data_IF_146259873448
#
_entry.id   IF_146259873448
#
_cell.length_a   1.000
_cell.length_b   1.000
_cell.length_c   1.000
_cell.angle_alpha   90.00
_cell.angle_beta   90.00
_cell.angle_gamma   90.00
#
_symmetry.space_group_name_H-M   'P 1'
#
loop_
_entity.id
_entity.type
_entity.pdbx_description
1 polymer ?
#
# COMPACT_ATOMS: atom_id res chain seq x y z
N UNK A 1 -38.11 23.07 61.17
CA UNK A 1 -36.81 22.98 60.44
C UNK A 1 -36.98 21.85 60.30
N UNK A 2 -37.71 21.61 59.15
CA UNK A 2 -38.09 20.02 58.63
C UNK A 2 -37.61 19.93 57.22
N UNK A 3 -37.89 21.17 56.16
CA UNK A 3 -37.59 21.48 54.74
C UNK A 3 -36.30 21.30 54.01
N UNK A 4 -35.20 21.40 54.86
CA UNK A 4 -34.13 20.87 54.72
C UNK A 4 -33.05 19.35 55.04
N UNK A 5 -34.03 18.57 54.83
CA UNK A 5 -33.48 17.37 55.11
C UNK A 5 -34.28 16.85 53.86
N UNK A 6 -35.88 16.96 53.44
CA UNK A 6 -36.23 16.10 52.34
C UNK A 6 -35.10 17.16 51.12
N UNK A 7 -34.64 17.88 50.69
CA UNK A 7 -33.91 18.48 49.75
C UNK A 7 -32.64 18.21 49.71
N UNK A 8 -31.99 17.63 50.59
CA UNK A 8 -30.80 16.81 50.97
C UNK A 8 -30.94 15.59 50.55
N UNK A 9 -32.10 14.86 51.07
CA UNK A 9 -32.70 13.21 50.20
C UNK A 9 -32.84 13.32 48.84
N UNK A 10 -33.59 14.47 48.05
CA UNK A 10 -34.02 14.76 47.14
C UNK A 10 -32.87 14.65 46.00
N UNK A 11 -31.54 15.65 46.46
CA UNK A 11 -30.04 16.26 45.67
C UNK A 11 -30.05 14.45 45.68
N UNK A 12 -29.56 13.42 46.50
CA UNK A 12 -28.90 12.54 46.88
C UNK A 12 -29.48 11.51 45.88
N UNK A 13 -30.75 11.36 45.78
CA UNK A 13 -31.80 10.78 44.68
C UNK A 13 -31.34 10.84 43.03
N UNK A 14 -31.31 12.33 43.21
CA UNK A 14 -31.48 12.85 41.44
C UNK A 14 -29.80 12.30 41.00
N UNK A 15 -28.87 12.81 42.16
CA UNK A 15 -27.29 12.15 41.86
C UNK A 15 -27.24 10.65 40.95
N UNK A 16 -27.97 9.97 42.34
CA UNK A 16 -28.44 8.46 41.97
C UNK A 16 -28.65 8.07 40.46
N UNK A 17 -29.94 8.91 39.97
CA UNK A 17 -30.38 8.56 38.65
C UNK A 17 -29.50 9.00 37.87
N UNK A 18 -28.51 10.28 37.82
CA UNK A 18 -27.96 10.84 36.73
C UNK A 18 -26.76 9.85 36.61
N UNK A 19 -25.80 9.44 37.72
CA UNK A 19 -24.97 8.65 37.81
C UNK A 19 -25.71 7.21 37.21
N UNK A 20 -26.65 6.48 37.53
CA UNK A 20 -27.08 5.10 36.86
C UNK A 20 -27.44 5.53 35.12
N UNK A 21 -28.22 6.49 34.78
CA UNK A 21 -28.32 6.59 33.59
C UNK A 21 -26.83 7.10 32.79
N UNK A 22 -26.02 7.53 33.56
CA UNK A 22 -24.63 7.70 32.59
C UNK A 22 -23.93 6.35 32.40
N UNK A 23 -24.00 5.67 33.59
CA UNK A 23 -23.22 4.11 33.61
C UNK A 23 -23.60 3.72 32.47
N UNK A 24 -25.58 3.44 32.03
CA UNK A 24 -26.09 3.13 31.32
C UNK A 24 -25.92 3.46 30.26
N UNK A 25 -25.56 4.67 29.61
CA UNK A 25 -25.17 5.17 28.67
C UNK A 25 -23.58 4.66 28.25
N UNK A 26 -22.99 5.00 28.97
CA UNK A 26 -21.83 4.18 28.71
C UNK A 26 -21.86 2.86 28.17
N UNK A 27 -22.22 2.17 29.12
CA UNK A 27 -22.23 0.54 28.99
C UNK A 27 -23.15 0.42 27.63
N UNK A 28 -24.13 1.08 27.14
CA UNK A 28 -24.73 0.78 26.13
C UNK A 28 -24.18 1.45 24.75
N UNK A 29 -23.38 2.82 24.66
CA UNK A 29 -22.55 3.24 23.52
C UNK A 29 -21.43 1.83 23.93
N UNK A 30 -20.49 1.29 24.90
CA UNK A 30 -19.36 0.07 25.02
C UNK A 30 -19.96 -1.21 23.78
N UNK A 31 -21.10 -1.34 24.31
CA UNK A 31 -21.60 -2.62 23.72
C UNK A 31 -22.07 -2.63 22.23
N UNK A 32 -22.29 -0.93 21.76
CA UNK A 32 -22.55 -0.73 20.74
C UNK A 32 -21.21 -1.34 19.73
N UNK A 33 -20.19 -0.08 20.38
CA UNK A 33 -19.12 -0.61 19.73
C UNK A 33 -18.33 -1.79 19.39
N UNK A 34 -18.80 -2.98 21.09
CA UNK A 34 -18.50 -4.14 20.54
C UNK A 34 -19.36 -4.76 19.58
N UNK A 35 -20.54 -4.42 19.18
CA UNK A 35 -21.29 -5.32 18.63
C UNK A 35 -20.82 -4.74 16.71
N UNK A 36 -21.00 -3.43 16.83
CA UNK A 36 -19.43 -3.17 15.50
C UNK A 36 -18.88 -3.81 15.41
N UNK A 37 -17.66 -3.92 16.31
CA UNK A 37 -16.66 -4.25 15.84
C UNK A 37 -16.54 -5.89 15.76
N UNK A 38 -17.44 -6.59 16.50
CA UNK A 38 -18.01 -7.82 16.36
C UNK A 38 -18.39 -7.99 14.88
N UNK A 39 -19.57 -6.93 14.37
CA UNK A 39 -19.92 -7.05 13.18
C UNK A 39 -18.76 -6.84 12.23
N UNK A 40 -17.57 -5.73 12.35
CA UNK A 40 -16.57 -5.85 11.56
C UNK A 40 -15.53 -7.02 11.72
N UNK A 41 -15.59 -7.72 12.41
CA UNK A 41 -15.02 -8.56 12.78
C UNK A 41 -14.95 -10.17 12.09
N UNK A 42 -16.71 -10.04 12.38
CA UNK A 42 -16.95 -11.13 11.04
C UNK A 42 -16.23 -11.17 9.79
N UNK A 43 -15.30 -12.37 9.46
CA UNK A 43 -13.78 -12.49 8.17
C UNK A 43 -14.99 -12.35 7.19
N UNK A 44 -14.55 -11.42 6.33
CA UNK A 44 -14.84 -11.30 5.03
C UNK A 44 -16.14 -11.33 4.39
N UNK A 45 -17.45 -11.12 5.18
CA UNK A 45 -18.96 -11.42 4.86
C UNK A 45 -18.78 -10.77 3.42
N UNK A 46 -18.14 -10.19 2.55
CA UNK A 46 -17.85 -10.40 1.37
C UNK A 46 -17.43 -11.41 0.20
N UNK A 47 -16.49 -12.38 0.72
CA UNK A 47 -15.71 -13.43 -0.21
C UNK A 47 -16.23 -14.65 0.30
N UNK A 48 -16.80 -14.52 2.02
CA UNK A 48 -16.98 -15.89 2.27
C UNK A 48 -18.97 -15.64 2.39
N UNK A 49 -19.42 -14.66 2.62
CA UNK A 49 -20.61 -14.67 2.68
C UNK A 49 -21.74 -15.46 1.41
N UNK A 50 -20.43 -15.74 0.24
CA UNK A 50 -21.44 -16.58 -0.91
C UNK A 50 -20.70 -18.14 -0.38
N UNK A 51 -21.76 -18.87 0.54
CA UNK A 51 -21.17 -19.95 0.46
C UNK A 51 -21.84 -20.70 -0.92
N UNK A 52 -21.56 -20.05 -1.54
CA UNK A 52 -21.66 -20.85 -3.14
C UNK A 52 -20.79 -20.90 -4.32
N UNK A 53 -20.77 -20.69 -4.85
CA UNK A 53 -19.61 -21.22 -5.68
C UNK A 53 -18.20 -20.22 -6.22
N UNK A 54 -17.41 -20.96 -6.57
CA UNK A 54 -16.25 -20.45 -6.19
C UNK A 54 -16.06 -19.47 -6.92
N UNK A 55 -15.56 -18.18 -6.86
CA UNK A 55 -15.37 -17.02 -7.46
C UNK A 55 -13.86 -16.57 -7.51
N UNK A 56 -13.83 -15.51 -8.99
CA UNK A 56 -12.98 -15.52 -9.43
C UNK A 56 -12.14 -14.10 -8.06
N UNK A 57 -11.22 -14.42 -7.63
CA UNK A 57 -10.56 -13.13 -6.68
C UNK A 57 -9.79 -11.76 -7.42
N UNK A 58 -10.79 -10.84 -7.33
CA UNK A 58 -10.16 -9.22 -7.77
C UNK A 58 -9.30 -8.38 -6.74
N UNK A 59 -8.47 -8.30 -6.66
CA UNK A 59 -7.07 -7.55 -5.62
C UNK A 59 -6.73 -6.03 -6.46
N UNK A 60 -7.17 -5.46 -5.65
CA UNK A 60 -6.47 -3.92 -6.46
C UNK A 60 -5.40 -3.41 -5.77
N UNK A 61 -4.63 -2.61 -6.39
CA UNK A 61 -3.32 -2.64 -6.06
C UNK A 61 -2.80 -1.43 -6.76
N UNK A 62 -3.12 -0.01 -5.80
CA UNK A 62 -3.11 1.19 -6.37
C UNK A 62 -2.14 2.00 -5.62
N UNK A 63 -1.63 3.04 -5.80
CA UNK A 63 -0.92 4.05 -5.42
C UNK A 63 1.00 3.59 -5.26
N UNK A 64 1.31 4.41 -3.91
CA UNK A 64 2.87 4.01 -4.17
C UNK A 64 2.90 2.54 -3.48
N UNK A 65 3.89 1.36 -3.90
CA UNK A 65 3.92 0.51 -3.25
C UNK A 65 5.14 0.98 -1.98
N UNK A 66 5.02 0.10 -0.76
CA UNK A 66 5.79 0.14 0.29
C UNK A 66 5.83 -1.43 0.83
N UNK A 67 6.64 -1.47 1.82
CA UNK A 67 6.16 -3.03 2.75
C UNK A 67 5.26 -3.08 3.34
N UNK A 68 4.23 -3.71 3.26
CA UNK A 68 3.07 -3.70 3.89
C UNK A 68 2.60 -5.23 4.49
N UNK A 69 3.07 -5.64 5.68
CA UNK A 69 2.83 -6.50 6.21
C UNK A 69 1.38 -7.27 6.09
N UNK A 70 0.70 -6.37 6.35
CA UNK A 70 -1.20 -6.76 6.41
C UNK A 70 -1.65 -7.43 5.05
N UNK A 71 -0.78 -7.17 3.86
CA UNK A 71 -0.92 -7.58 2.37
C UNK A 71 -0.34 -9.03 2.11
N UNK A 72 0.99 -8.77 2.90
CA UNK A 72 1.50 -10.26 2.60
C UNK A 72 0.77 -11.16 3.34
N UNK A 73 0.13 -11.01 4.28
CA UNK A 73 -0.45 -11.55 4.93
C UNK A 73 -1.94 -11.96 4.11
N UNK A 74 -2.97 -10.89 3.80
CA UNK A 74 -3.92 -10.90 3.09
C UNK A 74 -3.78 -11.87 1.40
N UNK A 75 -2.81 -11.60 1.25
CA UNK A 75 -2.28 -12.83 -0.32
C UNK A 75 -1.87 -13.71 0.19
N UNK A 76 -1.49 -14.31 1.54
CA UNK A 76 -1.22 -15.53 2.05
C UNK A 76 -2.40 -16.50 2.55
N UNK A 77 -3.64 -15.95 2.71
CA UNK A 77 -5.02 -15.84 2.89
C UNK A 77 -5.30 -16.41 1.62
N UNK A 78 -5.44 -15.31 0.43
CA UNK A 78 -5.70 -15.73 -0.26
C UNK A 78 -5.43 -17.19 -1.04
N UNK A 79 -3.71 -17.26 -1.10
CA UNK A 79 -3.64 -18.72 -1.79
C UNK A 79 -4.38 -19.75 -1.31
N UNK A 80 -4.55 -20.06 -0.06
CA UNK A 80 -5.69 -20.67 0.95
C UNK A 80 -6.95 -20.44 0.55
N UNK A 81 -7.58 -19.61 -0.05
CA UNK A 81 -8.95 -19.42 -0.56
C UNK A 81 -9.62 -20.40 -1.38
N UNK A 82 -10.90 -20.42 -1.87
CA UNK A 82 -11.12 -21.24 -3.01
C UNK A 82 -11.46 -20.64 -4.19
N UNK A 83 -10.74 -19.59 -4.59
CA UNK A 83 -10.61 -18.92 -5.35
C UNK A 83 -10.15 -19.80 -6.60
N UNK A 84 -10.44 -19.98 -7.69
CA UNK A 84 -9.86 -20.69 -8.59
C UNK A 84 -9.00 -20.03 -9.33
N UNK A 85 -8.68 -18.44 -9.78
CA UNK A 85 -7.97 -17.55 -9.86
C UNK A 85 -7.93 -15.96 -9.78
N UNK A 86 -6.46 -15.24 -9.65
CA UNK A 86 -6.83 -14.03 -8.91
C UNK A 86 -6.33 -12.92 -10.14
N UNK A 87 -7.21 -11.95 -10.55
CA UNK A 87 -7.00 -10.72 -10.93
C UNK A 87 -6.41 -9.40 -10.34
N UNK A 88 -5.68 -9.30 -10.54
CA UNK A 88 -4.69 -8.06 -10.29
C UNK A 88 -5.15 -7.10 -11.09
N UNK A 89 -5.71 -5.69 -10.38
CA UNK A 89 -5.88 -4.37 -11.03
C UNK A 89 -4.93 -3.83 -10.23
N UNK A 90 -3.99 -3.59 -11.18
CA UNK A 90 -2.75 -2.37 -10.87
C UNK A 90 -3.11 -1.01 -11.50
N UNK A 91 -2.83 -0.14 -10.55
CA UNK A 91 -1.96 1.24 -10.91
C UNK A 91 -1.54 2.25 -10.37
N UNK A 92 -0.09 2.35 -10.53
CA UNK A 92 0.74 2.06 -9.34
C UNK A 92 2.37 3.09 -10.41
N UNK A 93 2.34 3.70 -9.65
CA UNK A 93 4.07 4.65 -10.22
C UNK A 93 5.27 3.91 -10.15
N UNK A 94 5.21 2.85 -9.11
CA UNK A 94 5.81 1.81 -8.00
C UNK A 94 5.93 2.47 -6.59
N UNK A 95 7.12 2.29 -6.02
CA UNK A 95 7.43 2.65 -4.95
C UNK A 95 8.95 2.50 -4.22
N UNK A 96 9.12 1.56 -3.20
CA UNK A 96 10.55 1.13 -2.81
C UNK A 96 10.82 0.30 -3.24
N UNK A 97 12.03 -0.21 -3.54
CA UNK A 97 12.81 -1.75 -4.42
C UNK A 97 12.18 -2.56 -3.25
N UNK A 98 12.49 -2.18 -1.88
CA UNK A 98 11.81 -3.47 -0.83
C UNK A 98 10.12 -3.72 -0.94
N UNK A 99 9.52 -2.47 -0.80
CA UNK A 99 7.91 -3.04 -1.02
C UNK A 99 7.91 -3.55 -2.19
N UNK A 100 8.28 -3.20 -3.55
CA UNK A 100 7.73 -3.94 -5.02
C UNK A 100 8.52 -5.25 -4.65
N UNK A 101 9.77 -5.55 -4.02
CA UNK A 101 10.24 -7.16 -4.27
C UNK A 101 9.29 -7.73 -2.98
N UNK A 102 8.72 -7.40 -2.27
CA UNK A 102 8.11 -8.06 -0.65
C UNK A 102 6.57 -8.46 -1.87
N UNK A 103 6.09 -7.39 -2.74
CA UNK A 103 5.16 -7.84 -3.31
C UNK A 103 5.24 -8.66 -4.48
N UNK A 104 5.92 -8.54 -5.21
CA UNK A 104 6.76 -9.05 -5.81
C UNK A 104 6.40 -11.10 -5.75
N UNK A 105 7.74 -11.33 -4.59
CA UNK A 105 7.97 -12.51 -4.43
C UNK A 105 6.24 -12.98 -3.51
N UNK A 106 5.52 -12.28 -2.88
CA UNK A 106 4.00 -12.36 -2.61
C UNK A 106 3.06 -13.22 -3.65
N UNK A 107 3.15 -12.41 -4.67
CA UNK A 107 2.35 -13.21 -6.21
C UNK A 107 3.25 -13.68 -6.58
N UNK A 108 4.27 -13.64 -6.76
CA UNK A 108 5.12 -15.70 -7.21
C UNK A 108 4.70 -16.48 -6.43
N UNK A 109 4.30 -16.21 -4.93
CA UNK A 109 4.16 -17.75 -4.04
C UNK A 109 2.40 -17.80 -4.81
N UNK A 110 1.98 -16.98 -4.89
CA UNK A 110 0.37 -17.17 -5.07
C UNK A 110 0.13 -17.80 -6.22
N UNK A 111 1.08 -17.34 -7.47
CA UNK A 111 0.80 -17.89 -8.58
C UNK A 111 1.27 -19.50 -8.54
N UNK A 112 1.95 -19.82 -7.75
CA UNK A 112 2.88 -20.67 -7.29
C UNK A 112 0.60 -22.14 -7.28
N UNK A 113 0.20 -21.61 -6.55
CA UNK A 113 -0.81 -22.29 -6.41
C UNK A 113 -2.20 -22.09 -7.17
N UNK A 114 -2.30 -20.70 -7.84
CA UNK A 114 -3.29 -20.32 -8.62
C UNK A 114 -2.49 -19.34 -10.12
N UNK A 115 -3.54 -19.65 -10.53
CA UNK A 115 -3.21 -18.69 -12.52
C UNK A 115 -4.00 -16.78 -11.55
N UNK A 116 -2.53 -16.11 -11.82
CA UNK A 116 -2.85 -14.81 -11.58
C UNK A 116 -2.08 -13.98 -12.68
N UNK A 117 -3.52 -12.95 -13.28
CA UNK A 117 -3.43 -12.08 -14.32
C UNK A 117 -3.48 -10.47 -13.71
N UNK A 118 -2.46 -9.83 -14.10
CA UNK A 118 -2.58 -8.39 -14.12
C UNK A 118 -3.26 -7.78 -14.80
N UNK A 119 -4.41 -6.89 -14.69
CA UNK A 119 -4.20 -5.99 -15.80
C UNK A 119 -4.16 -4.41 -15.74
N UNK A 120 -3.76 -3.68 -15.96
CA UNK A 120 -3.33 -2.48 -16.22
C UNK A 120 -3.86 -1.64 -16.37
N UNK A 121 -4.54 -1.00 -15.37
CA UNK A 121 -5.58 0.10 -15.54
C UNK A 121 -5.24 1.31 -16.24
N UNK A 122 -4.04 1.81 -15.65
CA UNK A 122 -3.33 3.07 -16.63
C UNK A 122 -2.05 3.15 -16.03
N UNK A 123 -1.58 2.77 -14.99
CA UNK A 123 -0.37 2.73 -14.35
C UNK A 123 0.55 1.61 -14.19
N UNK A 124 1.54 1.07 -14.56
CA UNK A 124 2.41 0.21 -14.34
C UNK A 124 4.38 0.31 -14.30
N UNK A 125 4.36 1.46 -13.65
CA UNK A 125 5.46 2.02 -13.77
C UNK A 125 6.81 1.66 -12.80
N UNK A 126 8.32 1.29 -12.86
CA UNK A 126 9.04 0.88 -12.12
C UNK A 126 8.51 -0.46 -11.02
N UNK A 127 8.74 0.37 -10.26
CA UNK A 127 7.70 -1.08 -8.90
C UNK A 127 6.43 -1.54 -9.26
N UNK A 128 6.04 -0.57 -10.06
CA UNK A 128 4.77 -1.59 -10.43
C UNK A 128 4.58 -1.82 -11.33
N UNK A 129 5.72 -2.37 -11.97
CA UNK A 129 5.87 -3.26 -13.36
C UNK A 129 7.16 -4.43 -12.77
N UNK A 130 7.48 -3.90 -11.88
CA UNK A 130 8.27 -5.25 -10.77
C UNK A 130 6.93 -5.82 -10.49
N UNK A 131 6.02 -5.52 -9.85
CA UNK A 131 4.76 -6.03 -9.67
C UNK A 131 4.14 -7.20 -10.45
N UNK A 132 3.83 -6.54 -11.73
CA UNK A 132 2.96 -6.46 -13.38
C UNK A 132 3.71 -7.79 -13.32
N UNK A 133 5.37 -8.18 -13.81
CA UNK A 133 5.88 -9.21 -14.48
C UNK A 133 5.93 -10.74 -13.11
N UNK A 134 5.35 -10.65 -12.15
CA UNK A 134 4.93 -11.60 -11.05
C UNK A 134 3.76 -12.48 -11.66
N UNK A 135 3.13 -12.03 -12.68
CA UNK A 135 1.84 -12.83 -12.98
C UNK A 135 2.20 -13.43 -14.47
N UNK A 136 1.32 -14.69 -14.56
CA UNK A 136 1.13 -15.22 -15.74
C UNK A 136 1.12 -14.94 -16.63
N UNK A 137 0.01 -13.60 -16.83
CA UNK A 137 -0.24 -12.64 -18.46
C UNK A 137 -0.27 -11.46 -17.69
N UNK A 138 -0.51 -10.71 -18.68
CA UNK A 138 -0.07 -8.75 -18.32
C UNK A 138 -1.38 -8.62 -19.55
N UNK A 139 -2.32 -7.87 -19.12
CA UNK A 139 -3.14 -7.06 -19.89
C UNK A 139 -3.08 -5.72 -19.66
N UNK A 140 -3.36 -4.95 -20.38
CA UNK A 140 -3.29 -3.14 -20.09
C UNK A 140 -3.91 -2.47 -21.39
N UNK A 141 -5.07 -1.34 -21.25
CA UNK A 141 -5.30 -0.71 -22.02
C UNK A 141 -4.26 -0.66 -23.06
N UNK A 142 -4.83 0.23 -24.63
CA UNK A 142 -3.72 1.15 -25.20
C UNK A 142 -2.77 2.34 -24.98
N UNK A 143 -3.02 2.59 -24.00
CA UNK A 143 -2.73 4.22 -23.16
C UNK A 143 -2.59 4.13 -21.99
N UNK A 144 -2.22 2.72 -21.00
CA UNK A 144 -1.37 2.22 -19.96
C UNK A 144 -0.17 2.76 -20.05
N UNK A 145 0.53 2.74 -18.95
CA UNK A 145 1.55 3.52 -19.70
C UNK A 145 2.53 2.25 -18.60
N UNK A 146 3.45 1.16 -18.73
CA UNK A 146 4.51 0.54 -18.61
C UNK A 146 5.38 0.92 -18.65
N UNK A 147 6.46 0.02 -17.92
CA UNK A 147 7.85 0.29 -18.22
C UNK A 147 8.55 0.61 -17.08
N UNK A 148 8.87 2.16 -17.16
CA UNK A 148 10.04 2.56 -16.10
C UNK A 148 11.02 1.84 -15.79
N UNK A 149 11.91 0.65 -16.41
CA UNK A 149 12.93 0.14 -15.58
C UNK A 149 14.19 0.58 -15.41
N UNK A 150 14.05 0.74 -14.18
CA UNK A 150 15.12 1.66 -13.47
C UNK A 150 14.90 2.08 -11.75
N UNK A 151 15.67 2.47 -11.29
CA UNK A 151 16.19 2.58 -9.90
C UNK A 151 16.70 4.02 -9.68
N UNK A 152 16.26 5.00 -8.85
CA UNK A 152 16.74 6.49 -8.53
C UNK A 152 17.14 6.30 -6.68
N UNK A 153 18.00 7.36 -6.37
CA UNK A 153 17.95 7.65 -5.19
C UNK A 153 17.93 8.92 -5.17
N UNK A 154 17.09 9.49 -4.57
CA UNK A 154 16.48 11.13 -4.91
C UNK A 154 16.76 11.74 -3.66
N UNK A 155 17.18 13.13 -3.34
CA UNK A 155 16.96 13.74 -2.10
C UNK A 155 17.49 15.09 -2.04
N UNK A 156 17.00 16.32 -1.66
CA UNK A 156 16.93 17.57 -1.56
C UNK A 156 18.68 18.10 -1.13
N UNK A 157 19.46 18.34 -1.96
CA UNK A 157 20.36 19.25 -1.07
C UNK A 157 19.96 20.62 -1.11
N UNK A 158 20.46 21.44 0.15
CA UNK A 158 19.77 22.43 0.84
C UNK A 158 21.02 23.10 1.23
N UNK A 159 22.16 22.68 1.37
CA UNK A 159 23.33 23.62 1.83
C UNK A 159 23.75 24.89 1.67
N UNK A 160 24.17 25.06 0.09
CA UNK A 160 24.09 26.61 -0.55
C UNK A 160 23.47 27.30 0.04
N UNK A 161 22.04 26.95 0.16
CA UNK A 161 20.99 28.20 0.73
C UNK A 161 21.38 28.02 2.39
N UNK A 162 21.60 26.68 3.22
CA UNK A 162 21.91 27.07 4.96
C UNK A 162 22.79 27.94 5.11
N UNK A 163 24.12 28.54 3.77
CA UNK A 163 25.48 28.89 3.94
C UNK A 163 25.10 29.92 3.97
N UNK A 164 23.82 30.41 2.60
CA UNK A 164 23.37 31.73 2.50
C UNK A 164 23.12 32.57 3.63
N UNK A 165 21.98 31.82 4.37
CA UNK A 165 21.19 31.79 5.24
C UNK A 165 22.16 32.08 6.93
N UNK A 166 23.84 31.95 6.77
CA UNK A 166 24.58 31.82 8.01
C UNK A 166 24.48 30.84 8.79
N UNK A 167 22.89 29.70 8.61
CA UNK A 167 23.51 28.23 9.08
C UNK A 167 24.25 27.57 9.06
N UNK A 168 24.79 27.01 9.91
CA UNK A 168 25.84 25.54 9.96
C UNK A 168 25.20 24.91 10.41
N UNK A 169 25.36 23.05 10.06
CA UNK A 169 24.97 21.88 10.37
C UNK A 169 25.99 21.44 10.96
N UNK A 170 26.25 20.95 12.12
CA UNK A 170 27.65 20.14 12.88
C UNK A 170 27.04 19.02 13.16
N UNK A 171 27.91 17.98 12.49
CA UNK A 171 27.88 16.46 13.05
C UNK A 171 28.61 15.92 13.36
N UNK A 172 28.58 15.35 14.62
CA UNK A 172 30.07 14.28 15.08
C UNK A 172 29.34 12.90 14.72
N UNK A 173 30.15 12.21 13.77
CA UNK A 173 30.29 10.90 12.83
C UNK A 173 30.69 9.98 13.39
N UNK A 174 30.41 8.74 13.13
CA UNK A 174 31.57 7.82 13.58
C UNK A 174 32.72 7.35 12.48
N UNK A 175 32.17 7.81 10.93
CA UNK A 175 32.83 7.46 10.34
C UNK A 175 32.45 8.36 9.19
N UNK A 176 33.22 8.82 7.82
CA UNK A 176 32.79 9.92 7.04
C UNK A 176 31.85 9.60 5.85
N UNK A 177 31.51 8.36 5.76
CA UNK A 177 30.15 7.65 5.21
C UNK A 177 28.90 7.84 5.88
N UNK A 178 28.79 7.88 7.17
CA UNK A 178 27.59 7.63 8.31
C UNK A 178 26.74 8.88 7.88
N UNK A 179 25.79 8.43 6.95
CA UNK A 179 24.22 9.12 6.81
C UNK A 179 24.76 9.88 5.82
N UNK A 180 25.97 9.83 4.77
CA UNK A 180 26.25 10.35 3.80
C UNK A 180 25.66 9.30 2.39
N UNK A 181 25.07 10.02 1.05
CA UNK A 181 24.84 11.82 0.98
C UNK A 181 23.84 11.98 1.98
N UNK A 182 23.89 13.44 2.41
CA UNK A 182 22.52 14.27 3.47
C UNK A 182 22.33 15.27 2.73
N UNK A 183 20.96 15.89 2.85
CA UNK A 183 20.62 16.97 2.07
C UNK A 183 21.29 18.65 2.83
N UNK A 184 22.19 18.82 4.14
CA UNK A 184 22.79 19.95 4.76
C UNK A 184 24.21 19.52 4.50
N UNK A 185 25.05 18.88 3.35
CA UNK A 185 26.41 19.24 3.18
C UNK A 185 26.31 18.79 1.72
N UNK A 186 27.74 19.69 0.66
CA UNK A 186 28.10 18.98 0.01
C UNK A 186 28.29 17.90 -0.57
N UNK A 187 27.40 16.94 -1.32
CA UNK A 187 27.80 15.23 -1.49
C UNK A 187 29.31 15.18 -1.75
N UNK A 188 30.21 14.56 -1.01
CA UNK A 188 31.72 13.99 -1.36
C UNK A 188 31.64 13.01 -2.85
N UNK A 189 32.65 12.94 -3.27
CA UNK A 189 32.82 11.79 -4.71
C UNK A 189 32.29 10.27 -4.00
N UNK A 190 32.93 10.21 -2.77
CA UNK A 190 32.50 8.47 -2.07
C UNK A 190 31.41 8.25 -1.71
N UNK A 191 30.87 9.61 -1.14
CA UNK A 191 29.35 9.44 -1.13
C UNK A 191 28.67 8.51 -1.78
N UNK A 192 28.99 10.39 -3.34
CA UNK A 192 27.93 9.14 -4.34
C UNK A 192 28.63 8.15 -5.04
N UNK A 193 30.03 7.71 -4.83
CA UNK A 193 30.38 6.54 -5.32
C UNK A 193 29.55 5.14 -4.52
N UNK A 194 29.33 5.22 -3.59
CA UNK A 194 28.89 4.32 -2.13
C UNK A 194 27.27 4.38 -2.93
N UNK A 195 26.59 5.15 -2.72
CA UNK A 195 25.20 5.83 -3.38
C UNK A 195 25.05 4.92 -5.18
N UNK A 196 25.50 5.38 -5.65
CA UNK A 196 25.69 4.61 -7.38
C UNK A 196 26.07 3.07 -7.59
N UNK A 197 26.90 2.30 -6.25
CA UNK A 197 27.10 0.96 -6.16
C UNK A 197 25.72 0.66 -5.83
N UNK A 198 24.79 1.43 -4.82
CA UNK A 198 23.67 0.00 -4.41
C UNK A 198 22.49 0.71 -5.66
N UNK A 199 22.66 1.44 -6.14
CA UNK A 199 21.87 2.15 -7.46
C UNK A 199 21.91 0.66 -8.47
N UNK A 200 23.21 0.82 -8.46
CA UNK A 200 23.82 0.04 -9.41
C UNK A 200 23.18 -1.79 -9.67
N UNK A 201 23.50 -2.09 -8.32
CA UNK A 201 23.04 -3.83 -8.02
C UNK A 201 21.53 -3.25 -8.02
N UNK A 202 21.04 -2.60 -7.27
CA UNK A 202 19.52 -3.05 -7.40
C UNK A 202 18.95 -2.39 -8.68
N UNK A 203 19.24 -1.93 -9.94
CA UNK A 203 18.98 -1.62 -11.29
C UNK A 203 19.28 -3.26 -12.16
N UNK A 204 20.54 -3.88 -11.94
CA UNK A 204 21.00 -5.08 -12.27
C UNK A 204 20.16 -6.15 -12.04
N UNK A 205 19.92 -6.09 -10.61
CA UNK A 205 18.60 -6.75 -10.29
C UNK A 205 17.13 -6.92 -11.06
N UNK A 206 17.05 -5.54 -11.03
CA UNK A 206 14.98 -5.51 -11.64
C UNK A 206 15.35 -6.17 -13.42
N UNK A 207 16.63 -5.48 -13.81
CA UNK A 207 16.98 -5.52 -15.67
C UNK A 207 16.58 -7.33 -15.55
N UNK A 208 17.30 -8.18 -14.75
CA UNK A 208 17.67 -9.76 -14.85
C UNK A 208 16.51 -10.12 -14.37
N UNK A 209 15.30 -9.82 -13.89
CA UNK A 209 14.32 -9.90 -13.31
C UNK A 209 13.25 -9.73 -14.56
N UNK A 210 13.23 -8.79 -15.22
CA UNK A 210 12.51 -8.38 -16.62
C UNK A 210 13.16 -9.16 -17.35
N UNK A 211 14.67 -9.63 -17.99
CA UNK A 211 14.93 -10.25 -18.25
C UNK A 211 14.36 -11.99 -18.57
N UNK A 212 14.12 -12.54 -17.52
CA UNK A 212 13.91 -13.59 -16.94
C UNK A 212 12.50 -13.58 -17.18
N UNK A 213 11.57 -12.65 -16.77
CA UNK A 213 10.72 -13.26 -16.48
C UNK A 213 9.31 -12.95 -17.93
N UNK A 214 10.46 -11.63 -18.68
CA UNK A 214 9.25 -11.45 -20.29
C UNK A 214 10.26 -12.10 -21.25
N UNK A 215 11.08 -12.80 -20.67
CA UNK A 215 12.04 -13.89 -21.74
C UNK A 215 13.02 -13.19 -22.79
N UNK A 216 13.17 -11.99 -22.63
CA UNK A 216 14.09 -11.19 -23.07
C UNK A 216 15.37 -11.49 -23.51
N UNK A 217 15.87 -11.02 -24.67
CA UNK A 217 17.00 -11.32 -24.99
C UNK A 217 17.70 -9.89 -24.87
N UNK A 218 19.16 -9.70 -24.85
CA UNK A 218 20.45 -8.86 -24.21
C UNK A 218 19.53 -7.36 -24.79
N UNK A 219 19.36 -7.48 -26.59
CA UNK A 219 19.46 -6.57 -27.23
C UNK A 219 17.75 -6.11 -26.97
N UNK A 220 16.73 -6.93 -26.63
CA UNK A 220 15.50 -6.31 -26.45
C UNK A 220 15.51 -6.10 -25.28
N UNK A 221 16.32 -6.52 -23.79
CA UNK A 221 16.77 -5.72 -23.27
C UNK A 221 16.94 -4.55 -22.93
N UNK A 222 18.30 -4.02 -23.88
CA UNK A 222 18.69 -2.72 -23.82
C UNK A 222 17.82 -1.80 -24.26
N UNK A 223 16.82 -1.96 -25.12
CA UNK A 223 15.81 -1.10 -25.72
C UNK A 223 14.91 -1.24 -24.70
N UNK A 224 14.59 -1.37 -23.59
CA UNK A 224 13.72 -1.15 -22.96
C UNK A 224 13.71 -0.98 -21.54
N UNK A 225 14.82 -1.28 -20.69
CA UNK A 225 15.45 -0.75 -19.78
C UNK A 225 16.66 0.32 -19.25
N UNK A 226 16.01 1.27 -20.04
CA UNK A 226 16.94 2.96 -19.70
C UNK A 226 15.83 3.70 -19.18
N UNK A 227 15.08 3.00 -18.31
CA UNK A 227 13.92 4.25 -17.51
C UNK A 227 12.91 4.52 -17.87
N UNK A 228 12.34 4.76 -19.48
CA UNK A 228 11.59 5.14 -19.63
C UNK A 228 10.48 4.44 -20.03
N UNK A 229 9.30 5.06 -19.96
CA UNK A 229 7.70 4.46 -20.09
C UNK A 229 7.03 4.23 -21.51
N UNK A 230 6.33 3.21 -21.46
CA UNK A 230 5.40 2.91 -23.26
C UNK A 230 4.47 2.98 -23.03
N UNK A 231 3.60 3.07 -23.53
CA UNK A 231 1.89 2.34 -23.83
C UNK A 231 1.97 1.31 -23.87
N UNK A 232 0.54 1.12 -23.22
CA UNK A 232 0.26 -0.57 -23.60
C UNK A 232 0.42 -0.98 -24.78
N UNK A 233 0.28 -0.62 -25.98
CA UNK A 233 0.47 -0.61 -27.67
C UNK A 233 1.99 -0.63 -28.24
N UNK A 234 3.17 -0.08 -27.11
CA UNK A 234 4.18 0.03 -27.07
C UNK A 234 4.71 -1.16 -26.24
N UNK A 235 4.15 -1.79 -25.24
CA UNK A 235 4.41 -2.52 -24.49
C UNK A 235 4.09 -4.15 -25.06
N UNK A 236 3.03 -4.03 -25.84
CA UNK A 236 2.88 -5.47 -26.68
C UNK A 236 4.10 -5.95 -27.63
N UNK A 237 4.03 -4.83 -28.48
CA UNK A 237 5.30 -4.60 -29.54
C UNK A 237 6.97 -5.06 -29.18
N UNK A 238 6.85 -4.55 -27.47
CA UNK A 238 8.14 -4.74 -27.02
C UNK A 238 8.49 -5.92 -25.77
N UNK A 239 7.12 -6.97 -25.70
CA UNK A 239 6.83 -8.20 -25.07
C UNK A 239 7.04 -7.81 -23.82
N UNK A 240 6.12 -6.65 -23.38
CA UNK A 240 6.34 -5.95 -21.62
C UNK A 240 5.10 -6.14 -21.27
N UNK A 241 4.26 -5.96 -21.98
CA UNK A 241 2.66 -6.63 -22.46
C UNK A 241 2.28 -7.85 -22.75
N UNK A 242 1.75 -8.83 -22.28
CA UNK A 242 1.16 -10.18 -23.22
C UNK A 242 -0.05 -9.34 -23.86
N UNK A 243 -1.30 -8.55 -23.57
CA UNK A 243 -2.39 -8.31 -24.49
C UNK A 243 -2.79 -6.96 -24.41
N UNK A 244 -3.62 -5.92 -25.50
CA UNK A 244 -4.36 -5.22 -25.04
C UNK A 244 -5.53 -5.37 -24.69
N UNK A 245 -6.17 -4.75 -23.62
CA UNK A 245 -7.97 -5.11 -23.27
C UNK A 245 -7.76 -4.68 -21.82
N UNK A 246 -9.08 -5.81 -21.31
CA UNK A 246 -9.37 -4.77 -19.69
C UNK A 246 -9.86 -6.38 -19.02
N UNK A 247 -10.40 -6.45 -17.99
CA UNK A 247 -10.84 -7.61 -16.88
C UNK A 247 -11.70 -8.33 -17.86
N UNK A 248 -12.02 -8.19 -18.85
CA UNK A 248 -12.96 -8.92 -19.76
C UNK A 248 -11.89 -10.09 -20.41
N UNK A 249 -10.94 -8.87 -20.92
CA UNK A 249 -9.96 -10.00 -21.46
C UNK A 249 -8.85 -10.83 -20.78
N UNK A 250 -8.73 -10.99 -19.24
CA UNK A 250 -8.27 -11.66 -18.36
C UNK A 250 -8.77 -12.39 -17.97
N UNK A 251 -10.37 -12.54 -17.68
CA UNK A 251 -11.45 -13.89 -17.76
C UNK A 251 -11.36 -14.17 -19.16
N UNK A 252 -11.19 -13.65 -20.55
CA UNK A 252 -11.06 -14.86 -21.73
C UNK A 252 -9.95 -15.36 -21.79
N UNK A 253 -8.41 -14.74 -21.40
CA UNK A 253 -7.62 -15.78 -21.18
C UNK A 253 -7.85 -16.86 -19.88
N UNK A 254 -8.53 -16.58 -18.53
CA UNK A 254 -8.15 -17.68 -18.07
C UNK A 254 -9.34 -18.75 -18.49
N UNK A 255 -10.37 -18.28 -18.86
CA UNK A 255 -11.01 -19.14 -19.63
C UNK A 255 -10.50 -20.26 -20.75
N UNK A 256 -9.41 -19.78 -21.35
CA UNK A 256 -8.78 -19.87 -22.52
C UNK A 256 -7.47 -21.31 -22.37
N UNK A 257 -6.84 -20.46 -21.34
CA UNK A 257 -5.51 -21.12 -21.08
C UNK A 257 -5.73 -22.05 -19.63
N UNK A 258 -6.05 -21.75 -18.83
CA UNK A 258 -6.47 -22.19 -17.33
C UNK A 258 -7.89 -23.06 -17.07
N UNK A 259 -8.52 -23.43 -18.25
CA UNK A 259 -10.08 -23.68 -18.65
C UNK A 259 -11.27 -23.37 -17.21
N UNK A 260 -10.71 -22.01 -16.54
CA UNK A 260 -11.83 -21.50 -15.78
C UNK A 260 -12.91 -21.32 -16.34
N UNK A 261 -13.97 -21.55 -16.15
CA UNK A 261 -15.64 -21.71 -16.22
C UNK A 261 -16.22 -19.72 -16.50
N UNK A 262 -15.67 -19.53 -17.71
CA UNK A 262 -15.93 -17.79 -18.31
C UNK A 262 -17.06 -17.34 -17.30
N UNK A 263 -18.32 -17.95 -17.32
CA UNK A 263 -18.93 -17.75 -16.02
C UNK A 263 -19.29 -17.32 -14.61
N UNK A 264 -17.78 -18.14 -14.35
CA UNK A 264 -17.19 -17.52 -12.96
C UNK A 264 -17.05 -16.32 -12.60
N UNK A 265 -18.27 -16.06 -11.29
CA UNK A 265 -18.18 -14.80 -10.87
C UNK A 265 -16.73 -14.09 -10.40
N UNK A 266 -16.50 -12.86 -11.19
CA UNK A 266 -15.34 -12.01 -10.44
C UNK A 266 -16.04 -11.27 -9.14
N UNK A 267 -15.20 -11.17 -8.02
CA UNK A 267 -15.71 -10.97 -6.88
C UNK A 267 -14.11 -10.09 -5.81
N UNK A 268 -14.55 -9.22 -5.41
CA UNK A 268 -13.57 -8.12 -4.85
C UNK A 268 -13.06 -8.68 -3.07
N UNK A 269 -11.47 -9.04 -3.85
CA UNK A 269 -10.81 -9.41 -2.57
C UNK A 269 -9.79 -8.06 -1.87
N UNK A 270 -10.35 -7.99 -0.58
CA UNK A 270 -9.48 -6.81 0.09
C UNK A 270 -8.06 -7.43 0.55
N UNK A 271 -7.12 -6.32 0.48
CA UNK A 271 -6.02 -6.72 0.92
C UNK A 271 -5.89 -5.67 2.41
N UNK A 272 -6.86 -5.13 2.51
CA UNK A 272 -6.84 -4.64 4.40
C UNK A 272 -8.10 -4.53 4.75
N UNK A 273 -8.13 -4.86 6.10
CA UNK A 273 -9.41 -4.47 7.20
C UNK A 273 -9.80 -3.46 7.03
N UNK A 274 -10.93 -3.70 6.66
CA UNK A 274 -12.24 -2.34 7.31
C UNK A 274 -11.70 -1.50 8.25
N UNK A 275 -11.03 -1.57 9.12
CA UNK A 275 -10.57 -1.23 10.48
C UNK A 275 -10.12 0.11 9.73
N UNK A 276 -8.90 -0.26 9.10
CA UNK A 276 -7.92 0.77 8.93
C UNK A 276 -8.24 1.67 7.73
N UNK A 277 -9.54 1.34 7.15
CA UNK A 277 -10.16 2.63 6.29
C UNK A 277 -10.87 3.65 7.03
N UNK A 278 -11.42 3.32 8.10
CA UNK A 278 -12.51 4.90 8.27
C UNK A 278 -11.38 5.67 10.03
N UNK A 279 -11.17 6.49 8.79
CA UNK A 279 -10.63 7.74 9.62
C UNK A 279 -11.48 8.03 10.86
N UNK A 280 -12.96 8.55 10.35
CA UNK A 280 -13.55 8.44 10.72
C UNK A 280 -13.86 7.82 12.47
N UNK A 281 -13.89 6.73 12.86
CA UNK A 281 -13.63 5.78 13.67
C UNK A 281 -12.96 6.45 14.72
N UNK A 282 -12.17 7.13 14.51
CA UNK A 282 -10.62 7.77 15.14
C UNK A 282 -10.78 8.53 15.63
N UNK A 283 -11.62 9.98 14.52
CA UNK A 283 -11.84 11.37 15.04
C UNK A 283 -13.34 10.74 16.43
N UNK A 284 -14.74 10.42 15.61
CA UNK A 284 -15.27 9.94 16.31
C UNK A 284 -14.79 9.34 17.68
N UNK A 285 -13.65 8.41 17.61
CA UNK A 285 -13.35 7.62 19.27
C UNK A 285 -12.50 8.97 20.08
N UNK A 286 -11.83 10.15 19.39
CA UNK A 286 -11.09 11.10 19.80
C UNK A 286 -12.49 12.14 20.33
N UNK A 287 -13.10 12.28 19.89
CA UNK A 287 -14.08 13.46 19.91
C UNK A 287 -15.49 13.09 21.60
N UNK A 288 -15.68 11.52 21.36
CA UNK A 288 -16.09 10.81 22.31
C UNK A 288 -15.57 10.93 23.88
N UNK A 289 -14.27 10.21 23.74
CA UNK A 289 -12.86 10.52 24.93
C UNK A 289 -13.48 12.14 25.58
N UNK A 290 -13.40 12.54 24.25
CA UNK A 290 -13.05 14.27 25.09
C UNK A 290 -14.91 14.92 25.69
N UNK A 291 -15.58 14.54 24.81
CA UNK A 291 -17.06 14.45 25.28
C UNK A 291 -17.09 14.27 26.94
N UNK A 292 -16.23 12.76 26.54
CA UNK A 292 -16.68 12.03 28.92
C UNK A 292 -15.31 12.91 29.36
N UNK A 293 -14.39 13.51 29.34
CA UNK A 293 -13.26 14.38 30.31
C UNK A 293 -12.56 13.59 30.14
N UNK A 294 -12.26 12.65 29.30
CA UNK A 294 -10.88 11.87 29.24
C UNK A 294 -9.86 12.36 28.18
N UNK A 295 -9.74 13.54 28.34
CA UNK A 295 -8.73 14.12 27.38
C UNK A 295 -7.52 13.68 27.15
N UNK A 296 -6.93 13.14 28.63
CA UNK A 296 -5.68 12.52 28.27
C UNK A 296 -5.55 11.56 27.50
N UNK A 297 -6.56 10.28 27.34
CA UNK A 297 -6.60 9.35 26.49
C UNK A 297 -6.82 9.73 25.13
N UNK A 298 -7.66 10.73 24.63
CA UNK A 298 -7.99 11.23 23.76
C UNK A 298 -6.43 11.96 22.72
N UNK A 299 -6.12 12.47 23.49
CA UNK A 299 -4.23 13.28 23.03
C UNK A 299 -3.57 11.87 23.19
N UNK A 300 -3.27 11.21 23.70
CA UNK A 300 -2.68 9.50 23.26
C UNK A 300 -2.86 9.18 22.07
N UNK A 301 -4.25 9.06 21.49
CA UNK A 301 -4.89 8.23 20.53
C UNK A 301 -4.43 9.08 19.37
N UNK A 302 -4.70 10.14 19.55
CA UNK A 302 -4.35 11.13 18.61
C UNK A 302 -2.83 11.44 18.08
N UNK A 303 -2.40 11.34 18.99
CA UNK A 303 -0.25 11.10 18.64
C UNK A 303 -0.14 9.77 18.38
N UNK A 304 -1.10 8.97 18.24
CA UNK A 304 -0.47 7.59 17.65
C UNK A 304 -0.94 7.70 15.97
N UNK A 305 -2.43 8.37 16.31
CA UNK A 305 -2.54 8.69 14.37
C UNK A 305 -1.21 9.88 13.77
N UNK A 306 -0.72 10.30 14.19
CA UNK A 306 0.05 11.35 13.69
C UNK A 306 1.47 10.72 13.69
N UNK A 307 1.79 9.98 14.24
CA UNK A 307 2.89 8.99 14.23
C UNK A 307 3.11 8.14 13.22
N UNK A 308 1.77 7.36 13.08
CA UNK A 308 1.47 6.64 11.46
C UNK A 308 1.64 7.50 10.68
N UNK A 309 1.00 8.81 10.42
CA UNK A 309 1.06 9.07 9.40
C UNK A 309 2.53 9.69 8.83
N UNK A 310 3.44 10.22 9.79
CA UNK A 310 4.59 10.43 9.81
C UNK A 310 5.54 9.20 9.23
N UNK A 311 5.33 7.86 10.03
CA UNK A 311 5.80 6.74 9.69
C UNK A 311 5.54 6.20 8.03
N UNK A 312 4.20 6.60 7.71
CA UNK A 312 4.06 6.45 6.11
C UNK A 312 4.67 7.15 5.01
N UNK A 313 4.94 8.57 5.25
CA UNK A 313 6.35 9.15 4.65
C UNK A 313 7.50 8.82 4.23
N UNK A 314 8.14 7.95 5.26
CA UNK A 314 9.68 7.22 5.24
C UNK A 314 9.61 6.61 3.81
N UNK A 315 10.20 7.17 3.36
CA UNK A 315 10.62 5.99 2.33
C UNK A 315 12.34 5.36 2.42
N UNK A 316 12.47 4.66 1.99
CA UNK A 316 13.82 3.59 2.00
C UNK A 316 14.94 4.30 1.48
N UNK A 317 15.04 5.75 0.95
CA UNK A 317 15.85 6.04 0.35
C UNK A 317 16.10 5.74 -1.00
N UNK A 318 16.09 4.48 -1.11
CA UNK A 318 15.95 3.78 -2.47
C UNK A 318 14.75 3.42 -3.23
N UNK A 319 14.56 4.05 -4.59
CA UNK A 319 12.87 4.22 -5.17
C UNK A 319 13.00 3.48 -6.53
N UNK A 320 12.40 2.53 -6.80
CA UNK A 320 11.71 1.98 -7.93
C UNK A 320 10.41 2.71 -8.18
N UNK A 321 10.51 4.02 -8.46
CA UNK A 321 9.01 4.80 -8.37
C UNK A 321 9.16 5.81 -9.73
N UNK A 322 8.12 6.28 -10.70
CA UNK A 322 7.95 6.77 -11.67
C UNK A 322 7.32 7.73 -11.39
N UNK A 323 7.82 8.63 -11.38
CA UNK A 323 6.70 10.29 -11.11
C UNK A 323 6.72 11.33 -12.75
N UNK A 324 5.60 11.60 -12.75
CA UNK A 324 5.41 12.53 -14.22
C UNK A 324 6.62 13.83 -13.20
N UNK A 325 7.48 14.53 -14.17
CA UNK A 325 7.27 16.15 -13.91
C UNK A 325 6.43 17.14 -13.51
N UNK A 326 6.25 17.43 -12.28
CA UNK A 326 5.03 18.37 -12.41
C UNK A 326 4.91 19.35 -13.20
N UNK A 327 4.09 19.34 -14.26
CA UNK A 327 3.94 20.88 -15.14
C UNK A 327 3.82 21.81 -14.32
N UNK A 328 4.86 22.73 -14.51
CA UNK A 328 4.54 23.98 -13.79
C UNK A 328 3.50 24.90 -14.62
#
# INVERSE_FOLDING_TARGET
>A
MSLDADTIVDRRRMRRKLTFWRVLAIAIAIAALVAIGAALRLPGTGFLAGQGSPAIARVSISGLIRTDQDRVEALARLEKSRAPAVIVHLNSPGGTTSGSEQLYDSLMRLREHKPVVVVVDGLAASGGYITAIAADHIVAQETSLVGSIGVIFQYPNVADLLEKLGIKVEEIKSSPLKAAPNGFEPTSPEARAAIAAIVSDSYAWFRNLVKTRRSLDDADLERVADGRVFTGRQGVSLKLVDELGDERTAVAWLAKEKKIDPATPVRDYRLRDRLSDLPFLHTAAVAALDALGLSSFARRIEDWGTVQAVERLNLDGLLALWHPLAAN
#
